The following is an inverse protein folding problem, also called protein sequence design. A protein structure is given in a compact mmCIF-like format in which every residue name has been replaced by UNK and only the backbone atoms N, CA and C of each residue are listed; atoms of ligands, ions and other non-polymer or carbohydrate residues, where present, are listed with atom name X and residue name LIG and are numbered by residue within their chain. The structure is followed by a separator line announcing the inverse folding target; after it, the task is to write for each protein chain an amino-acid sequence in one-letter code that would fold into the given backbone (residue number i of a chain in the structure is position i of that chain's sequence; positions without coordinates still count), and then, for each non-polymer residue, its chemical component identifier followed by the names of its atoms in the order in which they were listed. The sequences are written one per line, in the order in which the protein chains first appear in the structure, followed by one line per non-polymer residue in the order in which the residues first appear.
data_IF_790101594828
#
_entry.id   IF_790101594828
#
_cell.length_a   1.000
_cell.length_b   1.000
_cell.length_c   1.000
_cell.angle_alpha   90.00
_cell.angle_beta   90.00
_cell.angle_gamma   90.00
#
_symmetry.space_group_name_H-M   'P 1'
#
loop_
_entity.id
_entity.type
_entity.pdbx_description
1 polymer ?
#
# COMPACT_ATOMS: atom_id res chain seq x y z
N UNK A 1 2.08 15.49 -8.21
CA UNK A 1 1.74 15.58 -7.26
C UNK A 1 1.91 13.42 -6.82
N UNK A 2 1.01 12.82 -7.41
CA UNK A 2 0.99 11.23 -7.23
C UNK A 2 2.04 10.98 -7.71
N UNK A 3 2.28 10.98 -9.23
CA UNK A 3 3.46 10.76 -10.31
C UNK A 3 4.78 11.03 -9.35
N UNK A 4 4.84 12.12 -9.12
CA UNK A 4 6.23 12.18 -8.50
C UNK A 4 6.59 11.25 -7.19
N UNK A 5 5.40 11.27 -6.32
CA UNK A 5 5.41 10.66 -4.79
C UNK A 5 5.83 8.97 -5.10
N UNK A 6 5.07 8.60 -6.26
CA UNK A 6 5.64 7.53 -6.52
C UNK A 6 6.79 6.98 -8.09
N UNK A 7 7.62 8.03 -8.30
CA UNK A 7 8.75 8.25 -9.01
C UNK A 7 7.89 7.72 -10.51
N UNK A 8 7.02 8.14 -10.91
CA UNK A 8 6.67 8.02 -12.41
C UNK A 8 7.38 8.97 -13.32
N UNK A 9 7.99 9.95 -12.95
CA UNK A 9 8.05 11.08 -13.77
C UNK A 9 9.04 10.47 -14.70
N UNK A 10 9.95 10.11 -15.00
CA UNK A 10 10.58 9.58 -15.93
C UNK A 10 10.12 8.49 -17.20
N UNK A 11 8.32 8.31 -16.81
CA UNK A 11 7.56 7.40 -17.32
C UNK A 11 6.38 7.31 -18.01
N UNK A 12 5.86 8.81 -17.80
CA UNK A 12 4.98 9.24 -17.88
C UNK A 12 4.28 9.09 -19.15
N UNK A 13 5.04 9.14 -20.28
CA UNK A 13 4.54 8.97 -21.50
C UNK A 13 4.60 7.47 -22.01
N UNK A 14 4.78 6.89 -21.39
CA UNK A 14 4.84 5.37 -21.43
C UNK A 14 2.87 4.54 -21.20
N UNK A 15 2.84 4.06 -22.48
CA UNK A 15 1.47 2.88 -22.32
C UNK A 15 1.72 1.94 -20.92
N UNK A 16 0.64 2.24 -20.07
CA UNK A 16 0.54 1.25 -18.77
C UNK A 16 1.50 -0.01 -19.17
N UNK A 17 1.02 -0.87 -20.45
CA UNK A 17 1.11 -1.96 -20.76
C UNK A 17 2.64 -2.45 -20.91
N UNK A 18 3.10 -1.24 -20.98
CA UNK A 18 4.37 -1.66 -21.47
C UNK A 18 5.59 -1.32 -20.44
N UNK A 19 5.28 -0.46 -18.87
CA UNK A 19 5.73 -0.78 -17.86
C UNK A 19 6.33 -2.21 -16.91
N UNK A 20 7.52 -1.92 -16.85
CA UNK A 20 7.26 -3.30 -15.49
C UNK A 20 6.25 -3.75 -14.32
N UNK A 21 6.48 -4.70 -13.99
CA UNK A 21 5.56 -5.41 -13.37
C UNK A 21 5.36 -4.25 -11.78
N UNK A 22 6.48 -3.48 -11.09
CA UNK A 22 6.20 -2.31 -9.99
C UNK A 22 5.97 -1.28 -10.43
N UNK A 23 6.55 -0.75 -12.12
CA UNK A 23 5.92 0.47 -11.88
C UNK A 23 4.34 0.72 -12.45
N UNK A 24 4.07 -0.96 -13.05
CA UNK A 24 2.24 -0.81 -13.01
C UNK A 24 1.77 -0.70 -11.49
N UNK A 25 2.53 -1.70 -10.74
CA UNK A 25 2.29 -1.41 -9.19
C UNK A 25 1.68 -0.04 -8.53
N UNK A 26 2.92 1.13 -8.49
CA UNK A 26 3.02 2.11 -8.41
C UNK A 26 2.20 3.01 -9.15
N UNK A 27 1.88 2.95 -10.65
CA UNK A 27 1.02 3.48 -11.64
C UNK A 27 -0.43 3.31 -10.73
N UNK A 28 -0.82 1.76 -10.23
CA UNK A 28 -2.28 1.62 -9.48
C UNK A 28 -2.30 2.47 -8.60
N UNK A 29 -1.46 2.51 -7.45
CA UNK A 29 -0.83 3.26 -6.11
C UNK A 29 -1.71 4.55 -6.52
N UNK A 30 -0.57 5.36 -7.39
CA UNK A 30 -1.01 6.70 -7.89
C UNK A 30 -2.79 7.04 -7.90
N UNK A 31 -3.19 5.99 -8.35
CA UNK A 31 -4.21 6.36 -8.94
C UNK A 31 -5.89 5.78 -7.85
N UNK A 32 -5.27 5.04 -6.84
CA UNK A 32 -6.05 4.89 -5.89
C UNK A 32 -5.65 5.97 -4.59
N UNK A 33 -5.19 6.86 -4.64
CA UNK A 33 -4.93 8.35 -3.84
C UNK A 33 -4.81 9.31 -4.69
N UNK A 34 -4.50 8.97 -6.11
CA UNK A 34 -5.59 10.52 -6.63
C UNK A 34 -6.37 11.60 -6.11
N UNK A 35 -7.79 10.66 -5.85
CA UNK A 35 -9.05 10.92 -5.31
C UNK A 35 -9.49 11.70 -3.51
N UNK A 36 -8.06 10.95 -3.00
CA UNK A 36 -7.71 11.72 -1.75
C UNK A 36 -8.82 11.00 -0.80
N UNK A 37 -9.20 9.02 -1.26
CA UNK A 37 -10.59 8.69 -0.54
C UNK A 37 -9.97 8.83 1.04
N UNK A 38 -11.58 8.53 1.81
CA UNK A 38 -11.48 8.10 3.38
C UNK A 38 -11.20 6.81 3.45
N UNK A 39 -11.09 5.97 2.63
CA UNK A 39 -11.08 4.10 3.00
C UNK A 39 -9.90 3.74 1.96
N UNK A 40 -9.06 3.90 2.00
CA UNK A 40 -7.99 2.87 1.14
C UNK A 40 -8.24 1.59 1.20
N UNK A 41 -7.55 0.66 -0.31
CA UNK A 41 -8.14 -0.73 0.12
C UNK A 41 -7.31 -0.95 -0.66
N UNK A 42 -6.10 -2.12 -0.24
CA UNK A 42 -4.93 -2.58 -0.75
C UNK A 42 -5.02 -4.12 -0.59
N UNK A 43 -4.61 -4.45 -1.80
CA UNK A 43 -4.70 -5.82 -2.22
C UNK A 43 -2.79 -6.17 -2.48
N UNK A 44 -2.24 -7.41 -1.69
CA UNK A 44 -0.60 -7.20 -1.96
C UNK A 44 0.03 -5.81 -2.01
N UNK A 45 -0.10 -4.94 -1.66
CA UNK A 45 0.35 -3.18 -2.10
C UNK A 45 1.81 -3.28 -2.51
N UNK A 46 2.62 -4.16 -1.06
CA UNK A 46 3.93 -4.84 -1.30
C UNK A 46 4.74 -5.41 -2.41
N UNK A 47 3.70 -5.96 -2.96
CA UNK A 47 4.13 -7.04 -4.19
C UNK A 47 5.05 -6.93 -5.53
N UNK A 48 6.13 -6.70 -5.71
CA UNK A 48 6.98 -6.53 -6.47
C UNK A 48 7.48 -4.89 -6.63
N UNK A 49 7.16 -4.36 -5.50
CA UNK A 49 8.05 -2.86 -5.43
C UNK A 49 9.62 -3.40 -4.31
N UNK A 50 10.54 -2.42 -5.11
CA UNK A 50 11.93 -2.20 -4.50
C UNK A 50 11.59 -1.39 -2.85
N UNK A 51 12.96 -1.74 -2.29
CA UNK A 51 12.71 -0.87 -1.45
C UNK A 51 12.44 0.41 -0.84
N UNK A 52 13.36 1.40 -2.28
CA UNK A 52 12.84 3.02 -1.90
C UNK A 52 11.16 3.08 -2.09
N UNK A 53 10.50 2.03 -3.42
CA UNK A 53 8.75 1.89 -3.50
C UNK A 53 7.82 1.39 -2.00
N UNK A 54 8.87 0.71 -1.49
CA UNK A 54 8.05 0.21 -0.11
C UNK A 54 8.06 1.33 0.87
N UNK A 55 9.13 2.15 0.74
CA UNK A 55 9.33 3.30 2.18
C UNK A 55 8.18 4.67 1.67
N UNK A 56 7.98 4.49 0.03
CA UNK A 56 7.08 5.59 -0.28
C UNK A 56 5.90 4.62 0.25
N UNK A 57 5.59 3.59 -0.03
CA UNK A 57 4.14 3.12 0.31
C UNK A 57 4.14 3.67 2.10
N UNK A 58 4.47 2.93 2.39
CA UNK A 58 4.23 3.19 4.12
C UNK A 58 4.59 3.90 4.45
N UNK A 59 5.34 5.25 4.08
CA UNK A 59 5.00 7.05 3.99
C UNK A 59 3.49 7.41 3.53
N UNK A 60 2.95 6.34 2.73
CA UNK A 60 1.10 7.24 2.12
C UNK A 60 0.08 6.49 2.95
N UNK A 61 0.02 5.02 3.69
CA UNK A 61 -0.52 4.69 4.30
C UNK A 61 -0.27 5.68 5.89
N UNK A 62 1.00 5.68 6.75
CA UNK A 62 1.00 6.43 7.83
C UNK A 62 0.24 7.91 7.48
N UNK A 63 0.68 8.65 6.04
CA UNK A 63 -0.05 9.72 5.65
C UNK A 63 -1.51 9.24 5.87
N UNK A 64 -2.16 8.66 5.04
CA UNK A 64 -3.76 8.39 5.27
C UNK A 64 -4.27 8.40 6.64
N UNK A 65 -3.47 7.01 7.48
CA UNK A 65 -3.80 7.27 9.25
C UNK A 65 -3.57 8.47 9.57
N UNK A 66 -2.74 9.09 9.70
CA UNK A 66 -2.41 10.54 10.73
C UNK A 66 -3.52 11.55 9.77
N UNK A 67 -4.29 11.68 9.11
CA UNK A 67 -5.25 12.47 8.16
C UNK A 67 -6.48 11.92 9.05
N UNK A 68 -6.59 10.82 10.21
CA UNK A 68 -8.13 10.50 10.53
C UNK A 68 -8.87 9.48 9.07
N UNK A 69 -8.06 9.05 8.49
CA UNK A 69 -8.66 7.68 6.99
C UNK A 69 -7.79 6.68 7.71
N UNK A 70 -9.29 5.73 6.80
CA UNK A 70 -8.58 4.38 6.83
C UNK A 70 -7.78 3.84 5.90
N UNK A 71 -7.25 3.20 6.34
CA UNK A 71 -6.34 1.90 5.11
C UNK A 71 -6.81 0.40 5.60
N UNK A 72 -7.31 -0.42 4.72
CA UNK A 72 -7.14 -2.03 4.71
C UNK A 72 -6.24 -2.32 3.84
N UNK A 73 -5.42 -3.56 4.86
CA UNK A 73 -4.29 -4.12 3.92
C UNK A 73 -5.07 -5.61 4.01
N UNK A 74 -5.13 -6.15 2.89
CA UNK A 74 -4.94 -7.63 2.07
C UNK A 74 -3.67 -8.23 1.98
N UNK A 75 -2.97 -8.57 3.29
CA UNK A 75 -1.22 -9.24 2.57
C UNK A 75 -1.02 -10.55 3.14
N UNK A 76 0.12 -11.26 3.12
CA UNK A 76 0.25 -12.45 3.50
C UNK A 76 1.65 -12.26 4.17
N UNK A 77 2.20 -10.40 4.34
CA UNK A 77 3.27 -10.39 4.99
C UNK A 77 3.15 -9.96 6.75
N UNK A 78 3.64 -10.95 7.47
CA UNK A 78 3.19 -9.76 8.69
C UNK A 78 4.67 -9.01 9.09
N UNK A 79 5.72 -9.20 8.19
CA UNK A 79 6.52 -7.63 8.48
C UNK A 79 6.26 -6.80 7.76
N UNK A 80 5.30 -6.83 6.56
CA UNK A 80 5.09 -5.84 6.28
C UNK A 80 4.18 -4.83 7.40
N UNK A 81 3.28 -5.52 7.66
CA UNK A 81 2.16 -4.71 8.55
C UNK A 81 2.37 -4.57 10.33
N UNK A 82 3.73 -5.09 10.06
CA UNK A 82 4.67 -4.80 11.73
C UNK A 82 4.83 -3.45 11.84
N UNK A 83 4.82 -3.01 12.99
CA UNK A 83 4.29 -1.40 12.94
C UNK A 83 3.62 -0.44 12.07
N UNK A 84 2.76 -0.61 11.06
CA UNK A 84 2.05 0.08 10.00
C UNK A 84 1.09 -0.09 10.97
N UNK A 85 0.02 -1.17 11.06
CA UNK A 85 -1.50 -1.48 11.19
C UNK A 85 -1.88 -1.24 12.78
N UNK A 86 -2.74 -0.35 12.80
CA UNK A 86 -3.60 -0.09 14.24
C UNK A 86 -3.85 -1.67 15.09
N UNK A 87 -4.71 -2.23 14.25
CA UNK A 87 -4.93 -3.46 14.29
C UNK A 87 -4.93 -4.58 13.17
N UNK A 88 -4.81 -6.12 13.31
CA UNK A 88 -4.40 -7.29 12.28
C UNK A 88 -5.22 -8.21 12.49
N UNK A 89 -5.95 -9.30 11.44
CA UNK A 89 -6.53 -10.00 11.46
C UNK A 89 -6.19 -11.18 10.49
N UNK A 90 -5.96 -12.75 11.16
CA UNK A 90 -5.71 -13.45 10.51
C UNK A 90 -6.92 -14.08 9.17
N UNK A 91 -6.66 -14.62 8.22
CA UNK A 91 -7.62 -15.59 7.67
C UNK A 91 -7.90 -16.44 7.48
N UNK A 92 -8.71 -17.73 7.77
CA UNK A 92 -8.61 -18.88 7.67
C UNK A 92 -10.03 -19.09 7.06
N UNK A 93 -10.27 -19.70 5.76
CA UNK A 93 -11.41 -20.46 5.37
C UNK A 93 -12.09 -19.69 5.40
N UNK A 94 -11.94 -18.32 5.04
CA UNK A 94 -13.08 -17.49 5.02
C UNK A 94 -13.60 -17.07 6.63
N UNK A 95 -12.03 -17.20 7.87
CA UNK A 95 -13.21 -16.52 9.15
C UNK A 95 -12.09 -15.85 9.44
N UNK A 96 -12.09 -14.46 9.86
CA UNK A 96 -11.46 -13.70 10.65
C UNK A 96 -11.01 -13.75 11.80
N UNK A 97 -9.79 -14.17 12.19
CA UNK A 97 -9.22 -14.49 13.65
C UNK A 97 -8.54 -12.81 14.60
N UNK A 98 -8.70 -12.18 15.38
CA UNK A 98 -7.54 -11.24 15.44
C UNK A 98 -6.45 -11.43 15.77
N UNK A 99 -5.67 -11.01 15.39
CA UNK A 99 -4.37 -11.51 15.71
C UNK A 99 -3.73 -10.55 16.80
N UNK A 100 -3.19 -11.39 18.23
CA UNK A 100 -2.21 -10.84 19.34
C UNK A 100 -1.36 -10.79 19.33
N UNK A 101 -0.27 -9.80 19.07
CA UNK A 101 1.08 -9.89 19.33
C UNK A 101 1.81 -9.27 18.29
N UNK A 102 1.43 -8.56 17.31
CA UNK A 102 2.46 -7.79 16.62
C UNK A 102 2.96 -6.17 17.58
N UNK A 103 3.95 -6.26 17.24
CA UNK A 103 4.86 -5.03 17.54
C UNK A 103 4.05 -3.78 16.77
N UNK A 104 2.67 -3.39 17.49
CA UNK A 104 2.77 -1.93 17.10
C UNK A 104 2.60 -1.10 17.70
N UNK A 105 3.36 0.29 16.92
CA UNK A 105 4.24 1.15 18.20
C UNK A 105 3.26 2.48 18.30
#
# INVERSE_FOLDING_TARGET
QAASRLQLEDRMDDRVRRLSHGYRKRVSIARAILHTPSLLLLDEPETGLDDASMLVLSEIIEEWRSNGRAVLIATHSSDFVNGLADIAFTMVSGKLARLNGLMID
#
